data_IF_097072638364
#
_entry.id   IF_097072638364
#
_cell.length_a   1.000
_cell.length_b   1.000
_cell.length_c   1.000
_cell.angle_alpha   90.00
_cell.angle_beta   90.00
_cell.angle_gamma   90.00
#
_symmetry.space_group_name_H-M   'P 1'
#
loop_
_entity.id
_entity.type
_entity.pdbx_description
1 polymer ?
#
# COMPACT_ATOMS: atom_id res chain seq x y z
N UNK A 1 -17.59 0.44 2.79
CA UNK A 1 -16.05 0.96 2.69
C UNK A 1 -15.30 1.00 3.94
N UNK A 2 -13.92 0.88 3.68
CA UNK A 2 -13.53 0.39 4.88
C UNK A 2 -12.20 0.89 4.39
N UNK A 3 -11.38 1.53 5.57
CA UNK A 3 -10.26 2.18 6.10
C UNK A 3 -9.28 1.35 6.72
N UNK A 4 -8.17 1.17 6.53
CA UNK A 4 -6.70 0.71 6.93
C UNK A 4 -5.97 1.77 7.58
N UNK A 5 -5.90 2.08 8.85
CA UNK A 5 -5.13 3.30 9.06
C UNK A 5 -3.99 2.89 10.11
N UNK A 6 -2.92 3.63 10.62
CA UNK A 6 -2.07 3.56 11.24
C UNK A 6 -1.15 2.10 11.34
N UNK A 7 -0.90 1.82 10.15
CA UNK A 7 -0.33 1.04 9.44
C UNK A 7 1.15 1.16 9.80
N UNK A 8 2.04 0.97 11.10
CA UNK A 8 3.36 1.53 11.15
C UNK A 8 4.11 1.14 9.79
N UNK A 9 4.11 0.16 8.79
CA UNK A 9 3.63 -0.25 7.71
C UNK A 9 3.33 -0.91 6.71
N UNK A 10 3.15 -0.37 5.94
CA UNK A 10 1.94 -1.03 4.52
C UNK A 10 3.24 -1.45 3.39
N UNK A 11 3.47 -2.67 3.31
CA UNK A 11 3.82 -3.79 2.30
C UNK A 11 2.94 -3.45 0.94
N UNK A 12 3.08 -2.99 -0.14
CA UNK A 12 2.58 -3.13 -1.39
C UNK A 12 2.46 -4.42 -2.56
N UNK A 13 4.04 -4.72 -2.13
CA UNK A 13 4.41 -5.45 -3.12
C UNK A 13 4.83 -4.79 -4.64
N UNK A 14 4.44 -3.86 -4.52
CA UNK A 14 4.11 -2.90 -5.88
C UNK A 14 5.67 -3.25 -7.05
N UNK A 15 5.90 -3.13 -7.93
CA UNK A 15 6.84 -3.73 -8.80
C UNK A 15 6.14 -3.91 -10.32
N UNK A 16 7.42 -4.55 -11.00
CA UNK A 16 7.43 -4.90 -12.60
C UNK A 16 6.35 -6.13 -12.91
N UNK A 17 5.20 -5.76 -13.97
CA UNK A 17 4.56 -7.00 -14.49
C UNK A 17 4.67 -8.17 -14.83
N UNK A 18 6.11 -8.80 -13.80
CA UNK A 18 7.00 -9.99 -13.93
C UNK A 18 6.99 -10.22 -12.69
N UNK A 19 7.53 -11.58 -12.43
CA UNK A 19 8.31 -12.54 -10.92
C UNK A 19 9.09 -11.51 -10.91
N UNK A 20 9.88 -11.28 -9.56
CA UNK A 20 10.81 -10.93 -9.22
C UNK A 20 12.07 -11.87 -9.02
N UNK A 21 13.54 -11.28 -9.30
CA UNK A 21 14.31 -12.29 -9.08
C UNK A 21 15.43 -12.02 -8.56
N UNK A 22 16.31 -12.27 -8.19
CA UNK A 22 17.21 -11.95 -7.45
C UNK A 22 17.52 -11.16 -6.56
N UNK A 23 18.14 -10.58 -6.74
CA UNK A 23 17.86 -9.10 -5.29
C UNK A 23 16.92 -8.24 -5.71
N UNK A 24 15.90 -8.42 -6.75
CA UNK A 24 14.73 -7.54 -6.68
C UNK A 24 13.95 -7.77 -5.50
N UNK A 25 13.98 -9.50 -5.27
CA UNK A 25 13.36 -10.23 -4.32
C UNK A 25 13.17 -9.08 -2.97
N UNK A 26 14.14 -8.35 -2.71
CA UNK A 26 14.06 -7.94 -1.46
C UNK A 26 13.30 -5.63 -1.61
N UNK A 27 13.05 -6.26 -2.94
CA UNK A 27 12.43 -4.38 -2.97
C UNK A 27 11.04 -4.79 -2.79
N UNK A 28 10.72 -4.43 -1.49
CA UNK A 28 8.95 -4.93 -1.80
C UNK A 28 8.41 -3.91 -1.13
N UNK A 29 8.58 -2.30 -2.23
CA UNK A 29 7.63 -1.40 -1.73
C UNK A 29 6.68 -1.25 -0.27
N UNK A 30 7.83 -0.92 0.66
CA UNK A 30 7.31 -0.21 1.94
C UNK A 30 6.58 0.97 1.74
N UNK A 31 5.84 1.24 2.39
CA UNK A 31 5.42 2.33 2.90
C UNK A 31 4.99 2.57 4.14
N UNK A 32 6.06 3.65 5.18
CA UNK A 32 6.47 3.81 6.00
C UNK A 32 5.05 4.66 6.80
N UNK A 33 4.45 4.18 7.99
CA UNK A 33 3.21 5.29 8.17
C UNK A 33 1.95 5.13 7.15
N UNK A 34 1.68 3.53 6.72
CA UNK A 34 0.68 4.20 5.92
C UNK A 34 -0.76 3.72 5.93
N UNK A 35 -1.50 3.55 4.72
CA UNK A 35 -2.69 3.26 4.73
C UNK A 35 -3.51 3.24 3.77
N UNK A 36 -4.47 2.47 3.78
CA UNK A 36 -5.17 1.97 2.43
C UNK A 36 -6.77 2.21 2.59
N UNK A 37 -7.00 2.39 1.63
CA UNK A 37 -8.77 2.77 1.53
C UNK A 37 -9.10 1.40 0.28
N UNK A 38 -10.73 1.11 0.64
CA UNK A 38 -11.55 0.47 -0.17
C UNK A 38 -12.97 0.93 0.28
N UNK A 39 -13.01 0.80 -1.42
CA UNK A 39 -14.40 1.16 -2.08
C UNK A 39 -14.64 0.25 -2.74
N UNK A 40 -16.06 -0.07 -2.87
CA UNK A 40 -16.84 -1.31 -3.71
C UNK A 40 -16.05 -2.59 -4.15
N UNK A 41 -15.30 -2.91 -3.10
CA UNK A 41 -14.52 -4.59 -3.31
C UNK A 41 -12.96 -3.99 -3.91
N UNK A 42 -12.51 -2.66 -4.25
CA UNK A 42 -11.78 -2.31 -4.93
C UNK A 42 -10.52 -1.40 -3.68
N UNK A 43 -9.53 -1.36 -3.87
CA UNK A 43 -8.31 -0.90 -3.19
C UNK A 43 -8.24 0.57 -3.85
N UNK A 44 -9.57 1.42 -3.60
CA UNK A 44 -9.61 2.84 -4.11
C UNK A 44 -8.11 3.88 -3.90
N UNK A 45 -7.28 3.53 -2.40
CA UNK A 45 -6.15 4.29 -2.34
C UNK A 45 -5.35 3.44 -1.74
N UNK A 46 -3.81 4.09 -1.96
CA UNK A 46 -2.67 3.50 -1.23
C UNK A 46 -1.83 4.13 -0.77
N UNK A 47 -1.42 5.00 0.81
CA UNK A 47 0.07 5.81 0.46
C UNK A 47 0.10 5.88 1.28
N UNK A 48 1.06 7.08 2.16
CA UNK A 48 1.08 7.21 3.75
C UNK A 48 -0.57 7.71 4.65
N UNK A 49 -0.61 7.52 5.61
CA UNK A 49 -1.77 7.90 6.45
C UNK A 49 -1.70 9.51 6.24
N UNK A 50 -1.00 10.38 5.89
CA UNK A 50 -1.70 11.55 5.50
C UNK A 50 -2.18 11.96 4.40
N UNK A 51 -1.82 10.83 3.33
CA UNK A 51 -2.29 11.09 1.77
C UNK A 51 -3.65 10.45 1.84
N UNK A 52 -3.88 9.09 2.57
CA UNK A 52 -5.14 8.95 2.24
C UNK A 52 -6.38 9.58 3.56
N UNK A 53 -5.93 9.52 4.80
CA UNK A 53 -6.69 9.83 5.91
C UNK A 53 -7.59 11.02 4.89
N UNK A 54 -7.40 12.01 4.52
CA UNK A 54 -7.94 13.35 3.78
C UNK A 54 -9.37 12.39 2.86
N UNK A 55 -9.56 11.12 2.16
CA UNK A 55 -10.49 10.91 1.77
C UNK A 55 -11.54 9.59 2.48
N UNK A 56 -10.67 9.78 3.67
CA UNK A 56 -11.57 8.50 5.04
C UNK A 56 -13.37 9.24 5.00
#
# INVERSE_FOLDING_TARGET
MLAVINCRQLITLAGPARPRVGAEMRELSIISDGAMLVLNERIEKVGTRKQVEPFI
#
